data_IF_590213899015
#
_entry.id   IF_590213899015
#
_cell.length_a   1.000
_cell.length_b   1.000
_cell.length_c   1.000
_cell.angle_alpha   90.00
_cell.angle_beta   90.00
_cell.angle_gamma   90.00
#
_symmetry.space_group_name_H-M   'P 1'
#
loop_
_entity.id
_entity.type
_entity.pdbx_description
1 polymer ?
#
# COMPACT_ATOMS: atom_id res chain seq x y z
N UNK A 1 9.87 -16.15 0.81
CA UNK A 1 9.55 -15.14 -0.37
C UNK A 1 9.73 -14.06 1.23
N UNK A 2 10.91 -13.14 1.20
CA UNK A 2 11.04 -12.44 1.87
C UNK A 2 10.81 -11.18 1.95
N UNK A 3 9.31 -10.58 2.64
CA UNK A 3 8.69 -9.29 2.59
C UNK A 3 9.51 -8.59 2.25
N UNK A 4 9.97 -7.23 1.69
CA UNK A 4 10.47 -6.26 1.24
C UNK A 4 10.98 -5.30 2.90
N UNK A 5 9.44 -5.38 3.24
CA UNK A 5 9.17 -4.61 4.56
C UNK A 5 8.59 -5.68 5.83
N UNK A 6 8.68 -6.61 5.52
CA UNK A 6 8.12 -7.25 6.69
C UNK A 6 6.90 -7.19 7.46
N UNK A 7 6.79 -7.27 8.91
CA UNK A 7 5.54 -6.74 9.68
C UNK A 7 5.44 -5.31 10.03
N UNK A 8 6.59 -4.70 9.36
CA UNK A 8 6.30 -3.09 9.46
C UNK A 8 5.59 -2.39 8.78
N UNK A 9 4.93 -2.97 8.13
CA UNK A 9 3.49 -2.60 6.96
C UNK A 9 2.57 -3.58 7.27
N UNK A 10 1.09 -3.16 7.54
CA UNK A 10 -0.22 -3.84 7.35
C UNK A 10 -0.49 -3.72 6.15
N UNK A 11 -1.09 -4.61 4.77
CA UNK A 11 -1.74 -4.24 3.46
C UNK A 11 -3.06 -4.77 3.84
N UNK A 12 -3.77 -3.98 3.38
CA UNK A 12 -5.61 -4.76 3.46
C UNK A 12 -5.96 -4.31 2.00
N UNK A 13 -6.34 -5.18 1.10
CA UNK A 13 -6.79 -5.05 -0.30
C UNK A 13 -8.23 -4.79 -0.10
N UNK A 14 -8.82 -4.28 -0.90
CA UNK A 14 -10.68 -4.28 -0.98
C UNK A 14 -10.98 -4.41 -2.20
N UNK A 15 -11.55 -5.31 -2.79
CA UNK A 15 -12.01 -5.60 -4.25
C UNK A 15 -13.21 -4.85 -4.22
N UNK A 16 -13.43 -3.97 -4.95
CA UNK A 16 -14.71 -3.30 -5.17
C UNK A 16 -16.38 -4.27 -5.45
N UNK A 17 -15.69 -5.37 -5.62
CA UNK A 17 -16.81 -6.29 -6.17
C UNK A 17 -17.20 -6.90 -4.54
N UNK A 18 -16.29 -7.17 -4.23
CA UNK A 18 -16.89 -8.17 -3.25
C UNK A 18 -16.50 -7.52 -1.76
N UNK A 19 -16.07 -6.40 -1.43
CA UNK A 19 -16.50 -5.66 -0.49
C UNK A 19 -17.33 -5.09 -0.61
N UNK A 20 -17.88 -5.03 -1.50
CA UNK A 20 -19.67 -3.61 -1.67
C UNK A 20 -20.05 -2.87 -0.26
N UNK A 21 -19.92 -3.99 0.85
CA UNK A 21 -21.09 -3.33 2.20
C UNK A 21 -19.60 -2.45 2.58
N UNK A 22 -18.08 -2.34 2.54
CA UNK A 22 -17.20 -1.45 3.13
C UNK A 22 -17.19 -0.11 2.81
N UNK A 23 -17.22 0.70 4.28
CA UNK A 23 -17.32 1.53 3.97
C UNK A 23 -16.41 2.78 3.26
N UNK A 24 -14.83 2.18 3.56
CA UNK A 24 -13.87 2.86 2.46
C UNK A 24 -14.36 2.53 0.95
N UNK A 25 -14.94 1.94 0.39
CA UNK A 25 -15.04 1.33 -0.50
C UNK A 25 -16.31 2.11 -1.71
N UNK A 26 -17.66 1.95 -0.76
CA UNK A 26 -18.78 3.01 -0.75
C UNK A 26 -18.40 4.22 -0.86
N UNK A 27 -17.55 4.94 -0.15
CA UNK A 27 -17.39 6.44 0.04
C UNK A 27 -16.18 6.45 -1.58
N UNK A 28 -15.60 5.64 -2.03
CA UNK A 28 -14.56 6.02 -2.86
C UNK A 28 -15.16 5.85 -4.31
N UNK A 29 -16.42 5.03 -4.43
CA UNK A 29 -17.10 4.63 -5.14
C UNK A 29 -18.22 5.61 -5.68
N UNK A 30 -18.90 6.46 -4.24
CA UNK A 30 -20.00 7.67 -4.28
C UNK A 30 -18.67 9.02 -4.81
N UNK A 31 -17.76 9.00 -4.78
CA UNK A 31 -16.79 10.26 -5.03
C UNK A 31 -16.02 9.75 -6.50
N UNK A 32 -16.85 8.86 -7.01
CA UNK A 32 -15.87 8.35 -8.20
C UNK A 32 -14.89 8.49 -8.56
N UNK A 33 -13.78 7.74 -7.77
CA UNK A 33 -12.37 7.76 -7.55
C UNK A 33 -12.15 7.12 -8.50
N UNK A 34 -10.79 6.88 -8.99
CA UNK A 34 -10.02 6.35 -10.41
C UNK A 34 -9.27 5.25 -9.17
N UNK A 35 -9.53 3.62 -10.29
CA UNK A 35 -9.07 2.66 -9.27
C UNK A 35 -7.84 2.24 -10.30
N UNK A 36 -6.71 1.47 -9.11
CA UNK A 36 -6.45 1.21 -8.39
C UNK A 36 -6.16 2.30 -7.54
N UNK A 37 -6.97 2.47 -6.54
CA UNK A 37 -6.98 3.43 -5.13
C UNK A 37 -6.20 2.90 -3.59
N UNK A 38 -4.72 3.69 -3.39
CA UNK A 38 -4.76 3.34 -2.31
C UNK A 38 -4.24 4.45 -1.82
N UNK A 39 -5.25 4.14 0.04
CA UNK A 39 -4.57 5.05 0.91
C UNK A 39 -3.65 4.41 2.17
N UNK A 40 -2.98 5.55 2.66
CA UNK A 40 -2.02 5.27 3.68
C UNK A 40 -2.80 5.73 4.68
N UNK A 41 -2.84 4.96 5.68
CA UNK A 41 -3.27 5.69 6.95
C UNK A 41 -4.60 6.48 6.49
N UNK A 42 -5.55 5.92 5.82
CA UNK A 42 -6.83 6.08 5.50
C UNK A 42 -6.93 7.41 4.34
N UNK A 43 -6.06 8.15 4.06
CA UNK A 43 -5.88 9.26 3.54
C UNK A 43 -5.43 8.75 2.05
N UNK A 44 -6.02 9.27 1.05
CA UNK A 44 -5.51 8.82 -0.46
C UNK A 44 -4.52 9.35 -0.67
N UNK A 45 -3.39 8.50 -1.17
CA UNK A 45 -2.28 8.92 -1.69
C UNK A 45 -2.21 8.63 -3.28
N UNK A 46 -2.77 7.81 -3.78
CA UNK A 46 -2.63 7.48 -5.50
C UNK A 46 -3.49 6.83 -5.75
N UNK A 47 -4.09 7.61 -7.26
CA UNK A 47 -5.40 6.94 -7.92
C UNK A 47 -5.45 7.20 -9.36
N UNK A 48 -6.10 5.85 -9.75
CA UNK A 48 -5.75 5.39 -11.36
C UNK A 48 -4.09 4.51 -11.79
N UNK A 49 -3.24 4.86 -10.31
CA UNK A 49 -2.25 3.99 -10.63
C UNK A 49 -1.53 4.50 -9.42
N UNK A 50 -0.66 3.30 -9.14
CA UNK A 50 0.54 3.48 -8.05
C UNK A 50 2.23 2.81 -8.64
N UNK A 51 2.81 3.73 -8.44
CA UNK A 51 4.11 4.18 -9.17
C UNK A 51 5.02 3.76 -7.95
N UNK A 52 5.73 2.98 -8.42
CA UNK A 52 6.35 2.03 -7.29
C UNK A 52 7.60 2.92 -6.09
N UNK A 53 8.32 3.72 -7.51
CA UNK A 53 9.59 4.45 -6.63
C UNK A 53 8.62 5.63 -6.02
N UNK A 54 7.52 5.94 -6.16
CA UNK A 54 6.32 7.11 -5.19
C UNK A 54 6.23 6.29 -4.17
N UNK A 55 6.01 5.00 -3.77
CA UNK A 55 5.42 4.25 -2.79
C UNK A 55 6.67 3.78 -1.58
N UNK A 56 7.63 4.17 -2.62
CA UNK A 56 9.16 3.93 -1.63
C UNK A 56 9.00 5.02 -0.70
N UNK A 57 9.21 6.60 -1.62
CA UNK A 57 9.59 7.73 -1.07
C UNK A 57 8.55 7.62 0.22
N UNK A 58 7.14 7.42 -0.63
CA UNK A 58 6.26 8.09 0.48
C UNK A 58 6.40 6.93 1.94
N UNK A 59 7.11 5.84 1.71
CA UNK A 59 7.51 5.07 3.59
C UNK A 59 8.91 5.24 3.79
N UNK A 60 9.66 6.02 2.99
CA UNK A 60 11.10 6.42 3.70
C UNK A 60 10.66 7.80 4.76
N UNK A 61 9.65 8.68 3.97
CA UNK A 61 9.73 9.98 4.99
C UNK A 61 8.89 9.59 5.61
N UNK A 62 7.89 8.58 5.98
CA UNK A 62 7.27 8.11 7.31
C UNK A 62 8.24 6.76 8.23
N UNK A 63 9.25 6.87 7.64
CA UNK A 63 10.53 6.21 8.68
C UNK A 63 10.47 4.63 8.39
N UNK A 64 9.88 4.28 7.40
CA UNK A 64 9.65 2.88 6.77
C UNK A 64 10.27 2.67 6.38
N UNK A 65 11.38 2.13 6.92
CA UNK A 65 12.48 1.23 5.66
C UNK A 65 12.46 -0.10 5.60
N UNK A 66 12.77 -1.23 4.44
CA UNK A 66 12.34 -2.12 4.03
C UNK A 66 13.66 -3.15 5.26
N UNK A 67 13.57 -4.34 5.35
CA UNK A 67 14.28 -5.25 6.28
C UNK A 67 15.56 -5.12 5.97
N UNK A 68 17.02 -5.09 6.27
CA UNK A 68 18.31 -5.34 6.17
C UNK A 68 18.23 -6.89 5.66
N UNK A 69 17.96 -6.70 4.11
CA UNK A 69 18.49 -8.32 3.50
C UNK A 69 20.26 -8.28 3.95
N UNK A 70 20.53 -8.82 4.81
CA UNK A 70 21.49 -9.74 5.03
C UNK A 70 21.94 -10.68 4.11
N UNK A 71 22.95 -10.09 2.93
CA UNK A 71 23.15 -11.11 2.36
C UNK A 71 23.99 -12.79 2.86
N UNK A 72 24.15 -13.79 2.54
CA UNK A 72 24.46 -14.88 3.67
C UNK A 72 25.70 -14.97 2.91
N UNK A 73 26.86 -14.45 4.69
CA UNK A 73 28.17 -14.35 4.59
C UNK A 73 28.06 -15.96 3.57
N UNK A 74 29.45 -15.55 2.45
CA UNK A 74 29.99 -16.34 1.85
C UNK A 74 30.76 -17.42 2.92
N UNK A 75 30.87 -18.13 2.91
CA UNK A 75 31.92 -19.05 3.63
C UNK A 75 32.33 -19.98 2.82
#
# INVERSE_FOLDING_TARGET
MILAYGEKISIQFLDLQQERSNPVVKKAVKEGRDFPLLLFNGEVKFEGGIPLLALKALLDRVGIEPNEINPPLSR
#
